data_IF_812971837989
#
_entry.id   IF_812971837989
#
_cell.length_a   1.000
_cell.length_b   1.000
_cell.length_c   1.000
_cell.angle_alpha   90.00
_cell.angle_beta   90.00
_cell.angle_gamma   90.00
#
_symmetry.space_group_name_H-M   'P 1'
#
loop_
_entity.id
_entity.type
_entity.pdbx_description
1 polymer ?
#
# COMPACT_ATOMS: atom_id res chain seq x y z
N UNK A 1 3.96 66.74 37.26
CA UNK A 1 3.28 65.65 36.34
C UNK A 1 3.66 65.38 35.05
N UNK A 2 4.82 64.34 34.63
CA UNK A 2 4.98 64.18 33.07
C UNK A 2 5.11 63.20 32.68
N UNK A 3 4.15 63.04 32.18
CA UNK A 3 3.72 61.40 31.41
C UNK A 3 4.21 61.55 29.73
N UNK A 4 5.16 60.38 29.92
CA UNK A 4 5.68 60.14 28.64
C UNK A 4 5.08 58.44 28.07
N UNK A 5 4.17 59.22 27.15
CA UNK A 5 3.68 58.38 26.14
C UNK A 5 4.48 57.19 25.44
N UNK A 6 4.62 56.08 25.58
CA UNK A 6 5.56 55.22 24.55
C UNK A 6 4.72 54.76 23.49
N UNK A 7 5.58 54.89 22.36
CA UNK A 7 4.62 54.43 21.31
C UNK A 7 4.16 52.93 21.01
N UNK A 8 2.89 52.83 19.85
CA UNK A 8 2.79 51.41 19.63
C UNK A 8 3.87 50.64 19.05
N UNK A 9 4.63 49.29 19.19
CA UNK A 9 5.25 49.17 17.40
C UNK A 9 3.79 48.28 16.86
N UNK A 10 3.89 48.65 15.35
CA UNK A 10 2.82 48.04 14.38
C UNK A 10 3.65 46.61 14.10
N UNK A 11 2.98 45.72 13.88
CA UNK A 11 3.21 44.43 13.17
C UNK A 11 3.36 44.58 11.67
N UNK A 12 4.28 43.92 11.28
CA UNK A 12 4.36 43.60 9.80
C UNK A 12 4.06 41.93 9.68
N UNK A 13 3.16 41.99 8.63
CA UNK A 13 2.92 40.18 8.68
C UNK A 13 3.71 40.21 7.06
N UNK A 14 5.06 39.31 6.54
CA UNK A 14 5.29 38.98 5.44
C UNK A 14 4.25 37.95 4.48
N UNK A 15 3.66 38.83 4.04
CA UNK A 15 2.95 38.40 2.89
C UNK A 15 3.76 37.60 1.21
N UNK A 16 3.56 36.05 1.14
CA UNK A 16 4.23 35.51 -0.06
C UNK A 16 3.29 35.83 -1.16
N UNK A 17 4.80 36.35 -2.26
CA UNK A 17 4.51 37.07 -3.31
C UNK A 17 5.21 35.86 -4.54
N UNK A 18 4.15 35.13 -5.46
CA UNK A 18 5.05 34.57 -6.66
C UNK A 18 4.68 35.48 -7.78
N UNK A 19 5.99 35.31 -8.41
CA UNK A 19 6.41 35.95 -9.73
C UNK A 19 8.07 35.64 -10.42
N UNK A 20 7.76 34.97 -11.34
CA UNK A 20 7.82 34.57 -12.56
C UNK A 20 8.35 35.78 -13.18
N UNK A 21 9.50 35.43 -14.08
CA UNK A 21 10.02 36.26 -15.40
C UNK A 21 11.27 36.99 -15.48
N UNK A 22 12.33 36.81 -16.22
CA UNK A 22 12.94 37.14 -17.01
C UNK A 22 14.68 37.11 -16.85
N UNK A 23 15.43 35.86 -17.26
CA UNK A 23 16.57 36.75 -18.12
C UNK A 23 16.46 35.59 -19.93
N UNK A 24 16.52 36.73 -20.78
CA UNK A 24 16.79 36.62 -22.05
C UNK A 24 18.08 36.48 -22.52
N UNK A 25 18.74 35.53 -23.05
CA UNK A 25 19.52 35.65 -23.85
C UNK A 25 20.46 34.66 -24.43
N UNK A 26 20.72 34.21 -25.53
CA UNK A 26 20.75 34.32 -26.95
C UNK A 26 20.87 33.14 -27.97
N UNK A 27 20.46 33.61 -29.13
CA UNK A 27 19.91 32.42 -30.22
C UNK A 27 21.20 31.71 -30.70
N UNK A 28 21.63 30.44 -31.35
CA UNK A 28 22.20 29.78 -32.10
C UNK A 28 21.80 28.48 -32.70
N UNK A 29 20.57 28.66 -34.01
CA UNK A 29 20.04 27.37 -34.68
C UNK A 29 21.45 27.06 -35.16
N UNK A 30 21.02 25.45 -35.37
CA UNK A 30 21.34 24.47 -35.87
C UNK A 30 20.95 23.80 -35.71
N UNK A 31 20.36 22.86 -37.44
CA UNK A 31 19.66 21.85 -37.49
C UNK A 31 19.97 20.38 -37.48
N UNK A 32 19.41 19.52 -36.89
CA UNK A 32 18.93 18.55 -37.14
C UNK A 32 17.99 17.56 -36.79
N UNK A 33 16.99 17.33 -37.46
CA UNK A 33 15.97 16.38 -37.17
C UNK A 33 16.93 15.06 -36.99
N UNK A 34 16.30 13.68 -36.01
CA UNK A 34 16.16 12.71 -36.27
C UNK A 34 16.26 12.25 -34.92
N UNK A 35 15.29 11.34 -34.66
CA UNK A 35 15.29 10.76 -33.46
C UNK A 35 13.71 11.21 -32.51
N UNK A 36 12.44 11.16 -33.07
CA UNK A 36 11.05 10.99 -32.57
C UNK A 36 10.88 9.96 -32.19
N UNK A 37 11.72 9.51 -30.99
CA UNK A 37 11.28 7.64 -30.67
C UNK A 37 12.10 7.58 -29.53
N UNK A 38 12.37 9.19 -28.99
CA UNK A 38 12.64 8.17 -27.26
C UNK A 38 11.88 8.84 -26.49
N UNK A 39 10.81 9.25 -26.65
CA UNK A 39 9.86 10.26 -25.53
C UNK A 39 8.88 9.11 -25.06
N UNK A 40 9.73 8.36 -24.16
CA UNK A 40 9.18 7.45 -22.85
C UNK A 40 9.77 7.49 -21.83
N UNK A 41 9.87 8.78 -20.92
CA UNK A 41 10.35 8.39 -19.97
C UNK A 41 10.91 7.11 -18.99
N UNK A 42 11.84 6.68 -18.99
CA UNK A 42 11.97 5.11 -18.36
C UNK A 42 10.81 4.57 -17.07
N UNK A 43 10.37 3.42 -16.91
CA UNK A 43 9.85 3.77 -15.90
C UNK A 43 10.22 3.04 -14.86
N UNK A 44 9.50 4.46 -13.73
CA UNK A 44 10.49 4.44 -12.65
C UNK A 44 10.77 3.19 -11.97
N UNK A 45 11.83 2.94 -11.79
CA UNK A 45 12.01 1.83 -10.74
C UNK A 45 11.37 1.69 -10.08
N UNK A 46 10.92 -0.05 -9.37
CA UNK A 46 9.98 -0.40 -8.38
C UNK A 46 9.93 0.15 -7.18
N UNK A 47 9.04 0.85 -6.51
CA UNK A 47 9.90 1.72 -5.17
C UNK A 47 10.86 0.40 -4.67
N UNK A 48 11.95 0.63 -4.25
CA UNK A 48 12.93 -0.11 -3.15
C UNK A 48 11.46 -0.18 -2.24
N UNK A 49 11.77 -1.91 -1.38
CA UNK A 49 11.10 -2.23 -0.88
C UNK A 49 11.76 -1.36 0.85
N UNK A 50 11.25 -0.56 1.32
CA UNK A 50 11.91 0.12 2.36
C UNK A 50 11.90 -0.74 3.14
N UNK A 51 12.77 -0.99 4.75
CA UNK A 51 13.09 -2.12 5.51
C UNK A 51 11.55 -1.78 5.74
N UNK A 52 10.18 -2.67 6.25
CA UNK A 52 8.79 -2.65 6.69
C UNK A 52 8.81 -1.96 7.57
N UNK A 53 9.67 -1.48 8.54
CA UNK A 53 9.58 -1.00 9.66
C UNK A 53 10.63 0.24 10.33
N UNK A 54 11.09 0.28 9.03
CA UNK A 54 12.11 1.96 9.10
C UNK A 54 11.95 3.27 9.32
N UNK A 55 10.44 3.44 8.99
CA UNK A 55 9.79 4.26 8.95
C UNK A 55 8.88 4.59 10.91
N UNK A 56 8.53 3.49 10.72
CA UNK A 56 8.08 3.45 12.47
C UNK A 56 9.03 3.34 13.46
N UNK A 57 10.29 2.16 13.00
CA UNK A 57 11.74 2.49 14.36
C UNK A 57 12.15 4.74 14.03
N UNK A 58 12.03 4.82 13.23
CA UNK A 58 12.76 6.23 12.69
C UNK A 58 11.59 7.26 14.22
N UNK A 59 10.09 7.11 13.80
CA UNK A 59 9.23 8.16 14.52
C UNK A 59 9.22 7.46 15.69
N UNK A 60 9.68 6.17 16.43
CA UNK A 60 9.41 5.98 17.47
C UNK A 60 10.77 6.72 18.07
N UNK A 61 11.62 6.80 17.60
CA UNK A 61 13.13 7.27 17.86
C UNK A 61 12.64 8.89 18.37
N UNK A 62 12.09 9.45 17.45
CA UNK A 62 11.69 10.70 17.42
C UNK A 62 10.97 10.79 18.67
N UNK A 63 9.83 10.13 18.80
CA UNK A 63 8.67 10.15 19.89
C UNK A 63 9.28 10.37 21.21
N UNK A 64 10.46 9.34 21.15
CA UNK A 64 11.27 9.20 22.85
C UNK A 64 11.66 10.11 22.95
N UNK A 65 12.26 10.82 22.23
CA UNK A 65 13.58 11.98 22.74
C UNK A 65 12.54 13.07 22.66
N UNK A 66 11.74 13.40 22.21
CA UNK A 66 10.15 14.26 22.75
C UNK A 66 9.70 14.18 23.90
N UNK A 67 9.81 12.99 24.03
CA UNK A 67 9.01 12.86 25.50
C UNK A 67 10.39 13.29 26.27
N UNK A 68 11.36 12.68 26.25
CA UNK A 68 12.62 13.31 27.27
C UNK A 68 12.55 13.97 27.47
N UNK A 69 12.86 14.88 26.53
CA UNK A 69 13.10 16.10 26.30
C UNK A 69 11.80 16.65 27.31
N UNK A 70 10.49 16.82 26.74
CA UNK A 70 9.09 17.54 27.74
C UNK A 70 9.50 16.90 29.18
N UNK A 71 9.93 15.72 29.78
CA UNK A 71 10.04 15.62 30.66
C UNK A 71 11.19 16.45 31.78
N UNK A 72 12.02 16.46 30.86
CA UNK A 72 12.90 17.48 31.06
C UNK A 72 12.85 18.67 31.58
N UNK A 73 12.22 19.21 30.93
CA UNK A 73 11.67 20.32 30.99
C UNK A 73 10.30 20.36 32.15
N UNK A 74 9.62 19.59 31.84
CA UNK A 74 8.89 18.89 33.67
C UNK A 74 9.44 19.10 35.24
N UNK A 75 10.72 18.40 34.80
CA UNK A 75 11.71 18.25 36.04
C UNK A 75 12.34 20.05 36.03
N UNK A 76 12.60 20.45 35.20
CA UNK A 76 13.01 21.77 35.03
C UNK A 76 12.46 22.90 35.81
N UNK A 77 11.17 22.81 34.97
CA UNK A 77 10.70 23.47 36.06
C UNK A 77 9.99 23.44 37.85
N UNK A 78 9.99 22.00 37.92
CA UNK A 78 9.74 22.02 39.58
C UNK A 78 11.19 22.13 40.31
N UNK A 79 12.43 22.07 39.07
CA UNK A 79 14.10 22.70 40.15
C UNK A 79 13.73 23.88 40.41
N UNK A 80 13.41 24.72 39.29
CA UNK A 80 13.50 25.97 39.35
C UNK A 80 12.09 26.90 40.32
N UNK A 81 11.08 26.51 40.11
CA UNK A 81 9.83 26.71 41.74
C UNK A 81 10.25 26.22 42.57
N UNK A 82 11.18 25.88 42.91
CA UNK A 82 11.67 25.50 44.27
C UNK A 82 13.48 26.44 44.88
N UNK A 83 13.96 26.32 43.41
CA UNK A 83 14.75 27.80 43.82
C UNK A 83 14.78 28.90 43.72
N UNK A 84 13.29 29.47 42.93
CA UNK A 84 13.02 30.40 43.37
C UNK A 84 11.67 31.14 44.16
N UNK A 85 11.85 29.88 45.33
CA UNK A 85 10.88 30.09 46.30
C UNK A 85 9.53 30.03 45.81
N UNK A 86 8.67 29.80 44.89
CA UNK A 86 7.71 30.52 44.27
C UNK A 86 6.65 28.63 43.89
N UNK A 87 7.20 28.11 44.42
CA UNK A 87 6.50 26.88 44.30
C UNK A 87 4.97 26.60 44.59
N UNK A 88 4.65 27.94 45.70
CA UNK A 88 3.28 28.02 46.56
C UNK A 88 2.48 28.52 45.78
N UNK A 89 2.65 29.39 44.98
CA UNK A 89 2.05 29.90 43.71
C UNK A 89 2.19 29.86 42.66
N UNK A 90 3.00 29.00 41.92
CA UNK A 90 2.43 27.94 40.61
C UNK A 90 3.29 26.38 41.32
N UNK A 91 2.12 25.90 41.82
CA UNK A 91 2.88 24.32 42.03
C UNK A 91 3.12 23.26 41.24
N UNK A 92 2.00 23.58 40.01
CA UNK A 92 1.79 22.79 38.70
C UNK A 92 2.34 23.84 37.73
N UNK A 93 3.41 22.49 36.69
CA UNK A 93 3.88 23.10 35.67
C UNK A 93 3.00 23.56 34.40
N UNK A 94 3.13 24.17 33.49
CA UNK A 94 2.08 24.30 32.68
C UNK A 94 1.38 23.83 31.69
N UNK A 95 0.29 23.16 31.62
CA UNK A 95 -0.53 22.57 31.55
C UNK A 95 -0.32 22.23 29.60
N UNK A 96 -0.18 22.86 28.96
CA UNK A 96 0.44 22.72 27.68
C UNK A 96 1.30 21.52 27.48
N UNK A 97 2.48 22.00 28.30
CA UNK A 97 3.35 21.15 28.67
C UNK A 97 3.12 19.54 29.31
N UNK A 98 2.49 19.45 29.98
CA UNK A 98 2.22 18.07 30.41
C UNK A 98 0.57 17.13 29.44
N UNK A 99 0.02 17.79 28.95
CA UNK A 99 -0.69 17.43 27.58
C UNK A 99 0.31 17.11 26.01
N UNK A 100 0.97 17.78 26.05
CA UNK A 100 1.88 17.36 24.92
C UNK A 100 3.09 16.65 25.51
N UNK A 101 3.54 16.59 26.41
CA UNK A 101 4.04 15.09 26.81
C UNK A 101 3.52 13.75 26.80
N UNK A 102 2.16 13.74 27.31
CA UNK A 102 1.05 12.85 27.09
C UNK A 102 0.62 12.01 25.65
N UNK A 103 0.67 13.44 24.91
CA UNK A 103 0.41 12.71 23.24
C UNK A 103 1.78 12.62 22.60
N UNK A 104 3.32 12.64 23.24
CA UNK A 104 3.50 11.55 22.93
C UNK A 104 3.93 9.92 23.32
N UNK A 105 3.45 10.28 24.41
CA UNK A 105 3.38 8.84 25.00
C UNK A 105 2.22 8.50 24.16
N UNK A 106 1.33 8.72 24.15
CA UNK A 106 0.45 8.36 23.27
C UNK A 106 0.59 7.60 21.56
N UNK A 107 1.39 9.02 21.41
CA UNK A 107 2.00 8.57 19.76
C UNK A 107 2.94 7.13 20.06
N UNK A 108 3.79 7.21 21.01
CA UNK A 108 4.44 6.11 20.93
C UNK A 108 3.59 4.75 21.32
N UNK A 109 2.78 4.32 21.94
CA UNK A 109 2.08 3.53 21.90
C UNK A 109 1.18 3.01 20.10
N UNK A 110 0.84 4.24 20.01
CA UNK A 110 0.41 3.75 18.75
C UNK A 110 1.52 3.15 17.75
N UNK A 111 2.52 4.14 17.82
CA UNK A 111 3.49 2.92 16.66
C UNK A 111 3.91 1.97 17.33
N UNK A 112 3.88 1.53 18.50
CA UNK A 112 3.85 0.08 19.08
C UNK A 112 2.62 -0.88 18.27
N UNK A 113 1.46 -0.41 18.25
CA UNK A 113 -0.03 -1.36 17.80
C UNK A 113 0.93 -1.50 16.43
N UNK A 114 0.95 -0.15 15.83
CA UNK A 114 1.34 -0.23 14.00
C UNK A 114 2.67 -1.23 13.60
N UNK A 115 3.41 -1.26 14.86
CA UNK A 115 4.31 -2.06 14.20
C UNK A 115 4.12 -3.82 14.18
N UNK A 116 3.28 -3.89 15.51
CA UNK A 116 2.89 -5.31 15.80
C UNK A 116 1.87 -5.82 14.91
N UNK A 117 1.36 -4.48 14.42
CA UNK A 117 0.18 -4.63 12.89
C UNK A 117 0.61 -5.70 11.46
N UNK A 118 2.40 -4.86 11.46
CA UNK A 118 3.45 -4.71 10.50
C UNK A 118 3.39 -6.30 10.54
N UNK A 119 4.25 -6.53 11.74
CA UNK A 119 4.68 -8.04 11.74
C UNK A 119 3.36 -9.27 11.82
N UNK A 120 2.84 -8.95 12.20
CA UNK A 120 1.25 -9.95 12.30
C UNK A 120 0.89 -10.26 11.04
N UNK A 121 0.62 -8.94 10.00
CA UNK A 121 0.60 -9.35 8.63
C UNK A 121 1.49 -9.89 7.87
N UNK A 122 3.14 -9.68 8.28
CA UNK A 122 4.21 -10.34 7.35
C UNK A 122 4.09 -11.63 7.81
N UNK A 123 4.00 -11.97 9.16
CA UNK A 123 3.76 -13.03 9.63
C UNK A 123 2.59 -14.51 8.36
N UNK A 124 1.14 -13.86 8.77
CA UNK A 124 0.25 -13.94 7.83
C UNK A 124 0.90 -14.39 6.23
N UNK A 125 1.55 -13.72 5.56
CA UNK A 125 1.27 -13.80 4.47
C UNK A 125 2.95 -14.85 4.17
N UNK A 126 3.25 -14.87 5.14
CA UNK A 126 4.58 -16.02 5.09
C UNK A 126 3.86 -17.55 5.36
N UNK A 127 3.06 -17.46 6.04
CA UNK A 127 2.65 -18.69 6.75
C UNK A 127 1.95 -19.48 5.29
N UNK A 128 1.10 -17.96 4.88
CA UNK A 128 -0.20 -18.14 3.39
C UNK A 128 0.67 -18.68 2.25
N UNK A 129 1.95 -18.10 2.35
CA UNK A 129 2.84 -18.51 0.76
C UNK A 129 3.95 -20.20 1.10
N UNK A 130 4.34 -19.48 2.21
CA UNK A 130 4.44 -21.58 2.69
C UNK A 130 3.55 -22.44 2.69
N UNK A 131 2.12 -22.55 2.60
CA UNK A 131 0.73 -23.20 2.49
C UNK A 131 0.79 -23.39 1.27
N UNK A 132 1.13 -22.66 0.42
CA UNK A 132 0.87 -22.79 -1.20
C UNK A 132 1.66 -23.58 -1.55
N UNK A 133 3.05 -23.22 -1.46
CA UNK A 133 4.27 -23.97 -1.72
C UNK A 133 4.55 -25.19 -1.15
N UNK A 134 3.85 -25.52 -0.07
CA UNK A 134 3.75 -27.18 0.68
C UNK A 134 2.94 -27.82 -0.50
N UNK A 135 1.39 -27.25 -0.85
CA UNK A 135 0.55 -27.50 -2.00
C UNK A 135 0.86 -27.94 -2.98
N UNK A 136 1.74 -27.14 -3.80
CA UNK A 136 2.01 -27.25 -5.13
C UNK A 136 3.16 -27.88 -5.11
N UNK A 137 3.85 -28.59 -3.87
CA UNK A 137 5.05 -29.54 -4.01
C UNK A 137 4.29 -30.58 -4.04
N UNK A 138 3.07 -30.90 -3.23
CA UNK A 138 2.62 -32.40 -3.25
C UNK A 138 1.66 -32.66 -4.10
N UNK A 139 0.67 -31.47 -4.87
CA UNK A 139 0.53 -31.45 -6.32
C UNK A 139 1.30 -32.50 -7.04
N UNK A 140 2.24 -31.64 -7.46
CA UNK A 140 3.39 -31.82 -8.33
C UNK A 140 3.68 -33.57 -8.04
N UNK A 141 4.11 -33.74 -6.79
CA UNK A 141 4.53 -35.15 -6.41
C UNK A 141 3.75 -36.31 -6.88
N UNK A 142 2.31 -35.90 -6.49
CA UNK A 142 1.28 -36.78 -6.94
C UNK A 142 0.84 -36.71 -7.87
N UNK A 143 1.57 -35.97 -9.50
CA UNK A 143 1.44 -35.82 -10.65
C UNK A 143 2.04 -36.80 -11.24
N UNK A 144 3.62 -36.58 -10.52
CA UNK A 144 4.69 -37.88 -11.12
C UNK A 144 4.16 -38.68 -10.88
N UNK A 145 4.28 -39.31 -9.81
CA UNK A 145 3.56 -40.71 -9.11
C UNK A 145 2.15 -41.20 -10.12
N UNK A 146 0.89 -40.62 -10.75
CA UNK A 146 0.14 -40.77 -11.84
C UNK A 146 0.56 -41.03 -12.95
N UNK A 147 1.36 -40.15 -13.05
CA UNK A 147 2.05 -40.77 -14.93
C UNK A 147 3.44 -41.88 -14.30
N UNK A 148 3.94 -42.01 -13.54
CA UNK A 148 4.63 -43.29 -13.33
C UNK A 148 3.60 -43.97 -13.07
N UNK A 149 2.83 -44.69 -12.24
CA UNK A 149 2.33 -45.50 -12.55
C UNK A 149 0.97 -46.12 -14.06
N UNK A 150 0.81 -45.00 -14.51
CA UNK A 150 0.18 -45.16 -15.90
C UNK A 150 1.30 -45.47 -16.97
N UNK A 151 2.17 -45.31 -16.91
CA UNK A 151 3.60 -46.05 -17.81
C UNK A 151 3.94 -47.45 -17.79
N UNK A 152 3.51 -47.60 -16.50
CA UNK A 152 3.45 -48.87 -15.66
C UNK A 152 2.06 -50.20 -16.34
N UNK A 153 1.67 -49.58 -16.39
CA UNK A 153 -0.13 -50.75 -16.53
C UNK A 153 0.11 -50.40 -18.20
N UNK A 154 0.30 -49.38 -19.08
CA UNK A 154 0.56 -49.88 -20.23
C UNK A 154 1.55 -50.72 -21.50
N UNK A 155 2.61 -51.39 -19.99
CA UNK A 155 3.48 -52.32 -20.70
C UNK A 155 2.54 -53.53 -21.25
N UNK A 156 1.35 -54.17 -21.10
CA UNK A 156 0.59 -55.20 -21.22
C UNK A 156 -0.15 -54.84 -23.07
N UNK A 157 0.60 -55.41 -23.98
CA UNK A 157 -0.03 -55.07 -25.12
C UNK A 157 -1.80 -54.82 -25.46
N UNK A 158 -1.36 -54.04 -26.26
CA UNK A 158 -3.08 -53.75 -27.21
C UNK A 158 -2.63 -54.83 -28.20
N UNK A 159 -3.05 -56.34 -27.75
CA UNK A 159 -3.81 -57.38 -28.79
C UNK A 159 -4.00 -56.52 -30.21
N UNK A 160 -3.52 -56.86 -30.92
CA UNK A 160 -4.01 -56.31 -32.26
C UNK A 160 -5.20 -56.89 -32.93
N UNK A 161 -6.13 -56.52 -32.44
CA UNK A 161 -7.78 -57.36 -33.13
C UNK A 161 -7.86 -57.06 -34.57
N UNK A 162 -7.07 -57.46 -35.27
CA UNK A 162 -7.72 -57.16 -36.93
C UNK A 162 -9.26 -57.31 -37.33
N UNK A 163 -9.45 -56.61 -37.42
CA UNK A 163 -11.02 -56.22 -37.85
C UNK A 163 -10.80 -55.96 -39.36
N UNK A 164 -10.87 -56.65 -40.60
CA UNK A 164 -11.03 -56.54 -41.57
C UNK A 164 -12.58 -55.42 -42.08
N UNK A 165 -12.89 -54.60 -43.00
CA UNK A 165 -13.62 -53.80 -43.84
C UNK A 165 -13.08 -53.91 -44.93
N UNK A 166 -14.31 -54.03 -46.17
CA UNK A 166 -15.83 -53.66 -45.99
C UNK A 166 -16.75 -54.12 -47.17
N UNK A 167 -17.97 -53.48 -46.66
CA UNK A 167 -19.25 -53.67 -47.65
C UNK A 167 -20.55 -53.77 -47.27
N UNK A 168 -21.33 -53.25 -47.81
CA UNK A 168 -21.90 -52.36 -48.72
C UNK A 168 -23.04 -51.65 -48.19
N UNK A 169 -23.44 -50.12 -48.40
CA UNK A 169 -24.86 -49.68 -48.93
C UNK A 169 -26.23 -50.13 -48.18
N UNK A 170 -26.57 -48.84 -47.75
CA UNK A 170 -28.78 -48.41 -47.63
C UNK A 170 -28.71 -47.78 -46.56
N UNK A 171 -29.68 -46.81 -47.25
CA UNK A 171 -29.82 -45.69 -46.54
C UNK A 171 -31.36 -45.21 -45.77
N UNK A 172 -31.23 -44.39 -44.71
CA UNK A 172 -32.73 -43.91 -44.02
C UNK A 172 -31.77 -43.16 -42.53
N UNK A 173 -31.74 -42.23 -42.81
CA UNK A 173 -32.97 -40.98 -42.43
C UNK A 173 -32.95 -41.01 -40.95
N UNK A 174 -32.70 -40.51 -39.92
CA UNK A 174 -33.11 -39.08 -38.96
C UNK A 174 -32.13 -38.69 -37.97
N UNK A 175 -31.84 -37.28 -38.22
CA UNK A 175 -32.10 -36.30 -37.49
C UNK A 175 -31.15 -35.49 -36.29
N UNK A 176 -30.26 -34.72 -36.68
CA UNK A 176 -30.49 -33.64 -35.53
C UNK A 176 -28.81 -33.52 -35.32
N UNK A 177 -27.89 -32.83 -35.47
CA UNK A 177 -27.06 -31.74 -35.14
C UNK A 177 -27.48 -30.40 -36.20
N UNK A 178 -26.92 -29.38 -35.53
CA UNK A 178 -25.93 -28.72 -34.69
C UNK A 178 -26.08 -27.08 -34.06
N UNK A 179 -25.67 -26.73 -33.45
CA UNK A 179 -24.92 -25.86 -32.31
C UNK A 179 -25.12 -24.51 -31.94
N UNK A 180 -24.93 -24.16 -30.34
CA UNK A 180 -24.59 -23.35 -30.21
C UNK A 180 -23.67 -22.64 -28.57
N UNK A 181 -22.67 -22.20 -28.38
CA UNK A 181 -22.02 -22.24 -26.69
C UNK A 181 -23.25 -20.94 -25.87
N UNK A 182 -21.90 -20.54 -24.73
CA UNK A 182 -20.65 -20.34 -24.19
C UNK A 182 -21.08 -20.59 -22.72
N UNK A 183 -20.47 -20.15 -21.93
CA UNK A 183 -20.00 -19.83 -20.49
C UNK A 183 -21.25 -19.06 -19.46
N UNK A 184 -21.52 -19.29 -19.06
CA UNK A 184 -21.76 -18.01 -17.96
C UNK A 184 -21.47 -19.20 -16.38
N UNK A 185 -21.29 -17.95 -14.71
CA UNK A 185 -20.47 -18.43 -13.92
C UNK A 185 -22.10 -18.52 -12.83
N UNK A 186 -21.54 -18.61 -11.53
CA UNK A 186 -22.48 -18.88 -10.59
C UNK A 186 -24.11 -17.84 -10.19
N UNK A 187 -25.71 -17.95 -9.85
CA UNK A 187 -25.73 -17.33 -9.31
C UNK A 187 -25.62 -16.78 -7.61
N UNK A 188 -25.47 -15.12 -7.37
CA UNK A 188 -25.49 -14.56 -6.08
C UNK A 188 -26.50 -13.59 -6.25
N UNK A 189 -27.18 -13.70 -5.09
CA UNK A 189 -28.30 -13.26 -4.04
C UNK A 189 -29.49 -12.25 -4.87
N UNK A 190 -30.79 -12.97 -4.62
CA UNK A 190 -32.29 -12.55 -4.30
C UNK A 190 -32.28 -10.95 -3.53
N UNK A 191 -32.82 -10.10 -3.89
CA UNK A 191 -32.95 -9.17 -3.22
C UNK A 191 -32.63 -7.41 -3.19
N UNK A 192 -33.35 -7.19 -4.71
CA UNK A 192 -33.07 -5.41 -4.65
C UNK A 192 -35.07 -5.51 -4.52
N UNK A 193 -36.12 -4.27 -4.15
CA UNK A 193 -35.77 -3.29 -5.13
C UNK A 193 -35.46 -1.65 -4.80
N UNK A 194 -34.84 -0.63 -5.52
CA UNK A 194 -34.58 0.43 -4.98
C UNK A 194 -33.83 1.51 -5.99
N UNK A 195 -34.56 2.00 -6.81
CA UNK A 195 -34.00 3.92 -7.25
C UNK A 195 -32.80 3.91 -8.08
N UNK A 196 -32.75 3.81 -9.56
CA UNK A 196 -32.24 4.90 -10.16
C UNK A 196 -31.29 5.60 -10.60
N UNK A 197 -30.30 5.13 -11.42
CA UNK A 197 -29.19 5.77 -12.41
C UNK A 197 -30.10 6.84 -13.03
N UNK A 198 -29.28 8.19 -12.31
CA UNK A 198 -29.47 9.41 -13.34
C UNK A 198 -28.06 9.93 -13.87
N UNK A 199 -27.91 9.64 -15.30
CA UNK A 199 -26.91 10.33 -16.02
C UNK A 199 -26.64 11.86 -15.82
N UNK A 200 -25.17 11.65 -15.94
CA UNK A 200 -24.85 13.03 -15.84
C UNK A 200 -24.05 13.69 -17.21
N UNK A 201 -24.58 14.41 -18.23
CA UNK A 201 -24.37 14.91 -19.18
C UNK A 201 -22.49 15.16 -19.10
N UNK A 202 -22.12 15.10 -20.40
CA UNK A 202 -21.03 16.00 -21.31
C UNK A 202 -21.04 15.64 -22.55
N UNK A 203 -21.27 16.88 -23.53
CA UNK A 203 -21.26 17.22 -24.95
C UNK A 203 -22.13 16.79 -25.86
#
# INVERSE_FOLDING_TARGET
MSSKVKARKSSTASKSTISMAGTTSTPGQNANGINDAASMPPPKDPPQHLAMLEPEMTALSGCLRNAVIKTGQLYGFHADSRRLGIHKYAPNPPRTLITSLGREVEKYDQLCDAMESHLLRAIYLLQRDLAREQRSIKEAENAAISTRTRSKSLSKSPTSTRVPLPSSEGPSESTNAPPQGPSQSPPTSAGAPGRRQSAISLS
#
